data_IF_169431282153
#
_entry.id   IF_169431282153
#
_cell.length_a   1.000
_cell.length_b   1.000
_cell.length_c   1.000
_cell.angle_alpha   90.00
_cell.angle_beta   90.00
_cell.angle_gamma   90.00
#
_symmetry.space_group_name_H-M   'P 1'
#
loop_
_entity.id
_entity.type
_entity.pdbx_description
1 polymer ?
#
# COMPACT_ATOMS: atom_id res chain seq x y z
N UNK A 1 11.75 27.57 42.51
CA UNK A 1 11.84 27.63 40.97
C UNK A 1 12.44 26.08 40.77
N UNK A 2 12.61 25.30 41.61
CA UNK A 2 12.85 23.59 40.97
C UNK A 2 12.30 22.80 41.15
N UNK A 3 10.94 22.34 41.42
CA UNK A 3 9.77 21.87 41.60
C UNK A 3 9.16 22.12 40.24
N UNK A 4 8.68 22.93 39.69
CA UNK A 4 7.94 23.47 38.34
C UNK A 4 8.78 23.18 36.89
N UNK A 5 10.26 23.34 37.29
CA UNK A 5 10.70 22.70 35.63
C UNK A 5 10.65 21.53 35.49
N UNK A 6 10.64 20.34 37.17
CA UNK A 6 10.64 19.13 37.01
C UNK A 6 9.15 18.70 36.34
N UNK A 7 8.43 19.61 36.72
CA UNK A 7 6.90 18.72 35.74
C UNK A 7 7.14 18.96 34.57
N UNK A 8 7.26 20.75 33.94
CA UNK A 8 7.67 20.87 32.98
C UNK A 8 8.64 19.37 32.03
N UNK A 9 9.53 19.33 32.28
CA UNK A 9 10.18 18.36 31.76
C UNK A 9 9.41 17.10 31.63
N UNK A 10 8.57 16.76 32.78
CA UNK A 10 7.86 15.24 33.18
C UNK A 10 6.86 15.61 32.40
N UNK A 11 6.15 16.55 31.68
CA UNK A 11 5.22 16.76 30.73
C UNK A 11 5.63 16.63 29.42
N UNK A 12 6.54 17.24 29.35
CA UNK A 12 7.43 17.32 27.70
C UNK A 12 7.84 15.67 27.03
N UNK A 13 7.76 15.21 27.70
CA UNK A 13 8.16 13.45 27.70
C UNK A 13 7.22 12.45 27.84
N UNK A 14 6.20 12.84 27.62
CA UNK A 14 4.78 12.12 27.98
C UNK A 14 3.87 12.14 26.21
N UNK A 15 4.65 13.11 25.30
CA UNK A 15 4.02 13.00 24.16
C UNK A 15 5.41 12.03 23.11
N UNK A 16 5.42 10.83 23.75
CA UNK A 16 5.77 10.02 22.31
C UNK A 16 4.61 9.86 21.51
N UNK A 17 4.41 10.43 20.28
CA UNK A 17 3.39 10.17 19.21
C UNK A 17 4.05 8.59 18.48
N UNK A 18 3.24 7.74 18.68
CA UNK A 18 3.36 6.42 18.05
C UNK A 18 3.20 6.91 16.13
N UNK A 19 4.51 7.00 15.79
CA UNK A 19 4.52 7.02 14.57
C UNK A 19 4.25 6.12 14.14
N UNK A 20 3.38 6.29 13.39
CA UNK A 20 3.15 4.83 12.28
C UNK A 20 3.40 5.18 11.02
N UNK A 21 5.02 4.70 11.22
CA UNK A 21 5.34 4.20 9.75
C UNK A 21 4.69 3.94 8.67
N UNK A 22 4.57 4.37 6.95
CA UNK A 22 3.68 3.94 6.18
C UNK A 22 4.26 2.55 5.67
N UNK A 23 3.68 1.77 5.83
CA UNK A 23 4.14 -0.02 5.38
C UNK A 23 4.88 0.06 4.21
N UNK A 24 5.89 0.52 4.65
CA UNK A 24 7.07 0.15 3.22
C UNK A 24 7.16 -1.36 2.28
N UNK A 25 5.72 -1.84 2.76
CA UNK A 25 5.59 -3.40 2.40
C UNK A 25 5.03 -2.91 0.68
N UNK A 26 3.61 -2.41 1.00
CA UNK A 26 2.57 -1.90 -0.49
C UNK A 26 2.79 -0.70 -0.72
N UNK A 27 3.60 -0.20 -1.34
CA UNK A 27 4.08 1.45 -2.09
C UNK A 27 3.62 1.50 -3.33
N UNK A 28 2.10 1.61 -3.59
CA UNK A 28 1.07 1.10 -4.67
C UNK A 28 -0.07 2.49 -4.31
N UNK A 29 -0.31 3.22 -5.65
CA UNK A 29 -1.40 3.52 -5.36
C UNK A 29 -2.33 3.30 -6.61
N UNK A 30 -3.66 2.16 -6.12
CA UNK A 30 -4.07 1.50 -7.10
C UNK A 30 -5.38 2.03 -7.80
N UNK A 31 -5.04 1.62 -9.33
CA UNK A 31 -6.35 1.74 -10.48
C UNK A 31 -7.88 1.65 -9.80
N UNK A 32 -9.16 1.91 -10.15
CA UNK A 32 -10.03 1.84 -9.77
C UNK A 32 -10.38 0.38 -10.68
N UNK A 33 -9.83 -0.44 -11.26
CA UNK A 33 -9.72 -1.37 -11.82
C UNK A 33 -9.64 -2.46 -11.30
N UNK A 34 -9.97 -4.15 -11.76
CA UNK A 34 -10.00 -5.02 -10.76
C UNK A 34 -9.39 -6.26 -12.15
N UNK A 35 -8.92 -7.45 -11.27
CA UNK A 35 -8.07 -8.46 -11.86
C UNK A 35 -9.63 -8.56 -12.56
N UNK A 36 -9.62 -9.28 -13.67
CA UNK A 36 -10.63 -9.85 -14.57
C UNK A 36 -11.51 -11.20 -14.42
N UNK A 37 -12.49 -11.85 -14.46
CA UNK A 37 -12.89 -12.70 -14.29
C UNK A 37 -12.03 -14.14 -14.76
N UNK A 38 -11.96 -14.96 -13.34
CA UNK A 38 -10.95 -16.55 -14.27
C UNK A 38 -9.38 -15.82 -14.18
N UNK A 39 -8.79 -14.87 -13.80
CA UNK A 39 -7.52 -14.63 -13.93
C UNK A 39 -6.77 -14.59 -12.83
N UNK A 40 -5.92 -14.84 -12.45
CA UNK A 40 -5.01 -14.37 -11.33
C UNK A 40 -3.57 -13.67 -11.83
N UNK A 41 -3.79 -12.71 -10.62
CA UNK A 41 -2.11 -11.78 -10.95
C UNK A 41 -1.54 -12.11 -9.84
N UNK A 42 0.01 -12.00 -10.21
CA UNK A 42 0.40 -12.02 -9.31
C UNK A 42 1.74 -11.06 -9.45
N UNK A 43 1.94 -10.68 -8.07
CA UNK A 43 2.70 -9.16 -8.11
C UNK A 43 4.02 -9.48 -7.29
N UNK A 44 5.30 -9.05 -7.60
CA UNK A 44 6.11 -8.67 -6.49
C UNK A 44 6.51 -7.60 -6.44
N UNK A 45 6.08 -7.07 -5.06
CA UNK A 45 6.90 -5.67 -4.55
C UNK A 45 7.69 -5.82 -4.09
N UNK A 46 8.98 -4.82 -4.46
CA UNK A 46 10.23 -4.79 -4.00
C UNK A 46 10.64 -3.56 -4.06
N UNK A 47 10.50 -3.51 -2.55
CA UNK A 47 10.68 -1.85 -1.92
C UNK A 47 11.87 -1.71 -1.10
N UNK A 48 13.33 -1.37 -1.34
CA UNK A 48 14.68 -0.85 -0.91
C UNK A 48 14.53 0.39 -0.24
N UNK A 49 14.98 0.11 1.62
CA UNK A 49 15.16 1.23 2.33
C UNK A 49 16.46 1.78 1.70
N UNK A 50 17.32 2.59 1.15
CA UNK A 50 18.29 3.34 1.08
C UNK A 50 18.63 4.23 2.57
N UNK A 51 17.83 4.87 2.89
CA UNK A 51 17.73 5.55 4.34
C UNK A 51 16.39 6.07 4.48
N UNK A 52 16.89 5.13 6.18
CA UNK A 52 15.77 4.90 6.79
C UNK A 52 15.97 5.25 8.55
N UNK A 53 14.82 4.85 9.23
CA UNK A 53 15.10 4.43 10.76
C UNK A 53 16.67 3.32 11.19
N UNK A 54 17.62 3.90 11.74
CA UNK A 54 18.61 3.01 12.12
C UNK A 54 18.53 2.25 13.54
N UNK A 55 17.30 2.46 14.26
CA UNK A 55 17.21 2.38 15.67
C UNK A 55 15.92 1.80 15.76
N UNK A 56 16.26 0.78 16.63
CA UNK A 56 15.12 -0.27 16.99
C UNK A 56 13.74 1.29 18.00
N UNK A 57 12.79 1.10 17.48
CA UNK A 57 11.37 2.08 17.96
C UNK A 57 10.65 1.16 18.36
N UNK A 58 10.14 1.20 19.58
CA UNK A 58 8.98 0.80 20.09
C UNK A 58 8.87 -0.72 20.13
N UNK A 59 10.32 -1.23 19.93
CA UNK A 59 10.08 -2.75 19.45
C UNK A 59 10.27 -3.28 17.89
N UNK A 60 9.95 -2.15 17.22
CA UNK A 60 9.88 -2.70 15.84
C UNK A 60 11.10 -2.33 15.37
N UNK A 61 12.17 -3.41 14.34
CA UNK A 61 13.37 -3.34 13.66
C UNK A 61 13.66 -1.46 12.95
N UNK A 62 14.60 -1.66 12.43
CA UNK A 62 14.97 -0.61 11.74
C UNK A 62 14.88 -0.77 10.15
N UNK A 63 14.32 0.47 9.30
CA UNK A 63 14.08 0.55 7.85
C UNK A 63 15.21 0.38 7.12
N UNK A 64 16.39 1.03 7.41
CA UNK A 64 17.85 1.30 7.15
C UNK A 64 18.19 0.27 6.60
N UNK A 65 18.54 0.46 5.15
CA UNK A 65 19.19 -1.06 4.32
C UNK A 65 18.45 -2.00 4.42
N UNK A 66 16.98 -2.17 4.88
CA UNK A 66 16.35 -3.30 4.76
C UNK A 66 15.25 -3.23 3.12
N UNK A 67 15.07 -4.73 3.00
CA UNK A 67 14.24 -4.86 1.29
C UNK A 67 13.09 -5.43 2.37
N UNK A 68 12.25 -4.96 1.42
CA UNK A 68 10.90 -5.06 1.84
C UNK A 68 10.16 -5.87 0.52
N UNK A 69 9.79 -7.00 1.02
CA UNK A 69 8.71 -8.06 -0.15
C UNK A 69 7.63 -8.55 0.13
N UNK A 70 7.02 -7.64 -0.64
CA UNK A 70 5.81 -8.18 -1.05
C UNK A 70 5.20 -9.26 -2.11
N UNK A 71 4.92 -10.64 -1.79
CA UNK A 71 4.11 -11.31 -2.69
C UNK A 71 2.30 -11.22 -2.68
N UNK A 72 2.27 -10.40 -3.57
CA UNK A 72 0.09 -10.75 -3.80
C UNK A 72 0.19 -11.46 -4.92
N UNK A 73 -1.17 -12.31 -5.06
CA UNK A 73 -1.58 -13.04 -5.18
C UNK A 73 -3.16 -12.59 -5.27
N UNK A 74 -3.72 -11.84 -6.63
CA UNK A 74 -4.96 -11.54 -6.72
C UNK A 74 -5.63 -12.33 -7.81
N UNK A 75 -7.16 -12.65 -6.99
CA UNK A 75 -7.64 -13.69 -7.97
C UNK A 75 -9.04 -12.65 -8.46
N UNK A 76 -9.24 -12.39 -9.60
CA UNK A 76 -10.76 -12.15 -10.39
C UNK A 76 -11.49 -13.43 -10.05
N UNK A 77 -13.02 -12.57 -9.31
CA UNK A 77 -14.04 -13.81 -9.14
C UNK A 77 -14.71 -13.19 -10.23
N UNK A 78 -15.32 -11.89 -10.48
CA UNK A 78 -16.49 -11.82 -11.34
C UNK A 78 -16.05 -10.14 -11.88
N UNK A 79 -16.91 -9.69 -12.83
CA UNK A 79 -16.10 -8.08 -13.27
C UNK A 79 -16.47 -6.99 -12.41
N UNK A 80 -16.53 -7.46 -10.98
CA UNK A 80 -16.68 -6.16 -10.05
C UNK A 80 -15.99 -6.46 -9.21
N UNK A 81 -15.38 -7.76 -8.86
CA UNK A 81 -14.80 -8.18 -7.52
C UNK A 81 -13.87 -9.00 -7.42
N UNK A 82 -12.76 -8.70 -7.14
CA UNK A 82 -11.59 -9.36 -6.63
C UNK A 82 -10.73 -9.56 -5.48
N UNK A 83 -10.47 -10.78 -5.07
CA UNK A 83 -9.93 -11.26 -3.94
C UNK A 83 -8.31 -11.14 -3.95
N UNK A 84 -7.29 -10.21 -2.93
CA UNK A 84 -6.26 -10.32 -3.13
C UNK A 84 -5.47 -11.00 -1.64
N UNK A 85 -4.69 -11.71 -1.71
CA UNK A 85 -3.77 -12.47 -0.65
C UNK A 85 -2.03 -11.70 -0.70
N UNK A 86 -1.64 -11.19 0.97
CA UNK A 86 -0.52 -10.94 0.63
C UNK A 86 0.71 -11.67 1.31
N UNK A 87 1.69 -11.79 1.23
CA UNK A 87 2.82 -12.13 2.07
C UNK A 87 3.73 -11.82 2.05
N UNK A 88 3.65 -10.90 3.17
CA UNK A 88 4.85 -10.10 3.80
C UNK A 88 6.38 -10.27 4.13
N UNK A 89 7.41 -10.38 3.42
CA UNK A 89 8.77 -10.75 3.88
C UNK A 89 9.62 -9.08 3.83
N UNK A 90 10.82 -9.47 4.93
CA UNK A 90 12.02 -8.39 5.41
C UNK A 90 13.19 -9.06 5.13
N UNK A 91 13.96 -8.27 4.32
CA UNK A 91 15.65 -8.67 4.24
C UNK A 91 16.21 -7.98 4.98
N UNK A 92 16.87 -8.05 6.30
CA UNK A 92 17.42 -7.24 7.23
C UNK A 92 18.59 -7.34 7.17
N UNK A 93 20.06 -6.24 7.34
CA UNK A 93 21.18 -6.13 7.15
C UNK A 93 21.99 -7.61 8.24
N UNK A 94 20.95 -7.58 9.44
CA UNK A 94 21.83 -8.34 10.80
C UNK A 94 20.84 -9.40 11.25
N UNK A 95 19.75 -9.51 10.19
CA UNK A 95 18.87 -10.46 10.71
C UNK A 95 18.15 -11.50 9.33
N UNK A 96 18.55 -11.11 8.10
CA UNK A 96 18.37 -12.00 7.33
C UNK A 96 17.10 -11.86 6.69
N UNK A 97 16.41 -12.94 6.17
CA UNK A 97 15.36 -13.14 5.38
C UNK A 97 14.03 -13.17 6.52
N UNK A 98 13.43 -12.60 6.56
CA UNK A 98 12.25 -12.57 8.13
C UNK A 98 10.87 -12.64 7.40
N UNK A 99 9.89 -13.80 7.43
CA UNK A 99 8.29 -13.72 7.32
C UNK A 99 8.10 -12.50 8.09
N UNK A 100 7.12 -11.53 7.84
CA UNK A 100 6.55 -10.32 7.92
C UNK A 100 5.10 -10.66 9.12
N UNK A 101 4.33 -10.93 7.88
CA UNK A 101 3.24 -10.85 8.13
C UNK A 101 2.18 -11.45 6.93
N UNK A 102 0.69 -11.69 6.97
CA UNK A 102 -0.08 -11.94 6.20
C UNK A 102 -0.87 -11.07 5.92
N UNK A 103 -2.18 -10.49 4.89
CA UNK A 103 -3.45 -9.78 4.75
C UNK A 103 -3.94 -10.70 3.38
N UNK A 104 -5.62 -10.45 3.70
CA UNK A 104 -6.38 -10.28 2.77
C UNK A 104 -6.96 -9.00 2.65
N UNK A 105 -7.20 -8.68 1.26
CA UNK A 105 -7.56 -7.81 0.08
C UNK A 105 -9.12 -8.00 -0.36
N UNK A 106 -9.41 -8.22 -0.01
CA UNK A 106 -11.41 -8.37 -1.05
C UNK A 106 -11.51 -6.76 -1.56
N UNK A 107 -11.67 -6.32 -2.93
CA UNK A 107 -11.95 -5.18 -3.55
C UNK A 107 -13.35 -5.96 -4.59
N UNK A 108 -14.22 -4.26 -4.65
CA UNK A 108 -15.69 -4.50 -5.18
C UNK A 108 -15.38 -2.88 -6.17
N UNK A 109 -15.52 -2.61 -7.22
CA UNK A 109 -15.34 -1.27 -8.22
C UNK A 109 -16.97 -1.91 -8.62
N UNK A 110 -17.49 -0.28 -9.26
CA UNK A 110 -18.15 -0.29 -10.15
C UNK A 110 -18.42 -0.75 -11.31
N UNK A 111 -19.28 -1.31 -11.78
CA UNK A 111 -18.90 -2.44 -13.11
C UNK A 111 -18.85 -0.70 -14.50
N UNK A 112 -18.11 -1.20 -15.44
CA UNK A 112 -17.69 -0.44 -16.83
C UNK A 112 -19.31 -0.12 -17.07
N UNK A 113 -20.01 -1.16 -17.03
CA UNK A 113 -21.41 -0.82 -17.63
C UNK A 113 -22.44 -0.06 -17.16
N UNK A 114 -22.21 0.29 -16.02
CA UNK A 114 -22.52 1.47 -15.64
C UNK A 114 -22.20 3.14 -15.99
N UNK A 115 -21.72 3.10 -16.53
CA UNK A 115 -20.96 4.24 -17.60
C UNK A 115 -20.55 5.55 -16.57
N UNK A 116 -20.15 5.04 -15.28
CA UNK A 116 -19.81 6.13 -14.68
C UNK A 116 -18.81 7.03 -14.88
N UNK A 117 -18.76 8.61 -14.82
CA UNK A 117 -17.67 9.35 -15.19
C UNK A 117 -16.19 9.31 -14.59
N UNK A 118 -16.15 8.51 -13.75
CA UNK A 118 -14.87 8.10 -13.07
C UNK A 118 -14.49 6.54 -12.40
N UNK A 119 -13.85 6.04 -12.70
CA UNK A 119 -13.33 4.81 -12.01
C UNK A 119 -13.59 4.98 -10.76
N UNK A 120 -14.22 4.00 -9.84
CA UNK A 120 -14.49 4.16 -8.56
C UNK A 120 -14.76 2.41 -8.03
N UNK A 121 -13.52 2.08 -7.29
CA UNK A 121 -13.61 0.86 -6.29
C UNK A 121 -13.13 1.46 -4.57
N UNK A 122 -13.98 0.16 -4.08
CA UNK A 122 -13.30 -0.27 -2.63
C UNK A 122 -12.29 -1.12 -2.52
N UNK A 123 -11.50 -1.25 -1.99
CA UNK A 123 -10.79 -1.91 -0.87
C UNK A 123 -11.08 -1.94 0.64
N UNK A 124 -10.80 -3.44 0.92
CA UNK A 124 -10.78 -3.82 2.29
C UNK A 124 -9.70 -4.46 2.34
N UNK A 125 -8.85 -4.16 3.30
CA UNK A 125 -7.81 -5.17 3.77
C UNK A 125 -7.95 -5.50 5.07
N UNK A 126 -7.67 -6.58 5.48
CA UNK A 126 -7.64 -6.98 7.21
C UNK A 126 -6.12 -8.06 7.59
N UNK A 127 -5.31 -8.25 7.84
CA UNK A 127 -4.56 -8.47 8.24
C UNK A 127 -3.69 -8.69 9.53
N UNK A 128 -2.36 -9.28 9.62
CA UNK A 128 -1.41 -9.34 10.83
C UNK A 128 -0.14 -9.12 10.12
N UNK A 129 0.38 -8.58 11.31
CA UNK A 129 2.15 -8.15 11.11
C UNK A 129 2.69 -8.73 12.15
N UNK A 130 4.00 -8.96 12.24
CA UNK A 130 4.87 -9.63 13.53
C UNK A 130 4.84 -8.03 14.28
N UNK A 131 4.99 -8.11 15.83
CA UNK A 131 5.52 -7.06 16.24
C UNK A 131 6.81 -6.06 16.28
N UNK A 132 7.85 -7.79 15.63
CA UNK A 132 9.31 -6.76 15.18
C UNK A 132 9.12 -5.86 14.26
N UNK A 133 7.83 -5.81 13.42
CA UNK A 133 7.49 -4.81 12.44
C UNK A 133 6.91 -3.87 11.93
N UNK A 134 5.59 -4.08 13.19
CA UNK A 134 4.71 -3.29 13.44
C UNK A 134 3.90 -3.30 14.40
N UNK A 135 3.99 -1.86 15.13
CA UNK A 135 3.63 -2.01 16.47
C UNK A 135 2.28 -2.39 16.75
N UNK A 136 1.58 -2.33 15.51
CA UNK A 136 0.01 -2.70 15.71
C UNK A 136 0.40 -3.58 14.64
N UNK A 137 -0.48 -4.91 15.30
CA UNK A 137 -0.02 -6.13 14.96
C UNK A 137 -1.40 -6.81 14.26
N UNK A 138 -2.55 -6.01 14.25
CA UNK A 138 -3.68 -6.34 13.81
C UNK A 138 -4.52 -5.32 13.08
N UNK A 139 -4.75 -5.08 11.77
CA UNK A 139 -5.09 -3.84 11.59
C UNK A 139 -6.43 -4.18 10.58
N UNK A 140 -7.23 -3.10 10.14
CA UNK A 140 -7.81 -3.48 9.35
C UNK A 140 -7.91 -1.90 8.39
N UNK A 141 -7.76 -1.92 6.77
CA UNK A 141 -7.64 -0.90 6.17
C UNK A 141 -9.22 -0.79 5.38
N UNK A 142 -9.75 0.10 5.22
CA UNK A 142 -10.65 0.59 4.06
C UNK A 142 -10.26 1.83 2.91
N UNK A 143 -9.68 1.48 1.61
CA UNK A 143 -9.44 2.02 0.67
C UNK A 143 -10.21 2.31 -0.22
N UNK A 144 -11.27 3.55 -0.59
CA UNK A 144 -11.71 3.77 -1.76
C UNK A 144 -10.96 4.33 -2.54
N UNK A 145 -10.96 4.02 -4.12
CA UNK A 145 -10.79 4.65 -4.78
C UNK A 145 -11.25 5.08 -6.05
N UNK A 146 -10.46 6.11 -6.62
CA UNK A 146 -10.99 7.33 -7.43
C UNK A 146 -10.36 7.58 -8.33
N UNK A 147 -10.63 6.95 -9.58
CA UNK A 147 -9.74 7.97 -10.95
C UNK A 147 -10.04 7.53 -12.12
N UNK A 148 -9.32 8.27 -12.87
CA UNK A 148 -9.50 9.18 -14.31
C UNK A 148 -8.90 9.01 -15.21
N UNK A 149 -8.94 8.65 -16.19
CA UNK A 149 -7.83 9.17 -17.51
C UNK A 149 -8.45 9.88 -18.25
N UNK A 150 -7.79 11.31 -18.76
CA UNK A 150 -8.22 12.78 -19.35
C UNK A 150 -7.02 12.08 -20.56
N UNK A 151 -7.62 12.10 -21.31
CA UNK A 151 -6.66 11.67 -22.76
C UNK A 151 -5.10 10.75 -22.51
N UNK A 152 -4.45 11.62 -22.42
CA UNK A 152 -2.74 11.10 -21.97
C UNK A 152 -2.48 11.35 -20.45
N UNK A 153 -3.60 12.07 -19.83
CA UNK A 153 -3.23 12.37 -18.21
C UNK A 153 -4.28 10.93 -17.72
N UNK A 154 -3.31 10.67 -16.30
CA UNK A 154 -4.00 9.60 -15.41
C UNK A 154 -4.07 10.00 -14.54
N UNK A 155 -5.42 10.30 -13.06
CA UNK A 155 -5.23 10.62 -11.99
C UNK A 155 -5.47 8.97 -11.06
N UNK A 156 -5.58 9.19 -10.00
CA UNK A 156 -5.85 8.48 -9.24
C UNK A 156 -6.09 8.99 -7.37
N UNK A 157 -6.76 8.63 -6.82
CA UNK A 157 -6.98 9.03 -5.30
C UNK A 157 -7.00 8.44 -4.78
N UNK A 158 -6.31 7.54 -3.45
CA UNK A 158 -6.99 6.75 -2.58
C UNK A 158 -6.81 7.06 -1.30
N UNK A 159 -8.01 7.52 -0.91
CA UNK A 159 -8.25 7.89 0.49
C UNK A 159 -8.23 6.63 1.67
N UNK A 160 -7.12 6.70 2.36
CA UNK A 160 -7.34 5.45 2.83
C UNK A 160 -7.24 5.62 4.35
N UNK A 161 -8.61 4.72 4.94
CA UNK A 161 -8.70 4.55 6.40
C UNK A 161 -8.35 3.62 6.93
N UNK A 162 -7.80 3.80 7.96
CA UNK A 162 -6.81 2.59 9.20
C UNK A 162 -7.06 2.63 10.49
N UNK A 163 -8.00 0.92 10.57
CA UNK A 163 -8.29 0.93 12.35
C UNK A 163 -6.94 -0.30 12.88
N UNK A 164 -6.41 -0.45 14.05
CA UNK A 164 -5.68 -1.24 14.59
C UNK A 164 -6.65 -1.88 15.88
N UNK A 165 -6.73 -3.05 15.90
CA UNK A 165 -7.42 -3.92 16.87
C UNK A 165 -6.13 -4.19 17.87
N UNK A 166 -4.91 -4.43 17.78
CA UNK A 166 -4.10 -4.71 18.52
C UNK A 166 -2.53 -3.89 18.22
N UNK A 167 -2.11 -3.16 19.12
CA UNK A 167 -0.98 -2.67 19.26
C UNK A 167 -1.81 -1.27 20.14
N UNK A 168 -0.65 -0.14 19.89
CA UNK A 168 -0.80 1.31 20.55
C UNK A 168 -1.76 1.85 20.36
N UNK A 169 -2.13 1.95 18.69
CA UNK A 169 -3.26 2.81 17.89
C UNK A 169 -4.55 2.07 18.19
N UNK A 170 -4.33 1.05 19.08
CA UNK A 170 -6.39 0.30 19.09
C UNK A 170 -7.37 1.97 20.12
N UNK A 171 -6.12 2.92 20.71
CA UNK A 171 -7.05 3.74 21.30
C UNK A 171 -6.73 5.06 20.74
N UNK A 172 -5.91 5.45 19.76
CA UNK A 172 -5.82 6.57 19.00
C UNK A 172 -6.81 6.80 17.72
N UNK A 173 -7.84 5.59 17.61
CA UNK A 173 -9.12 6.25 16.72
C UNK A 173 -8.36 5.26 14.79
N UNK A 174 -9.52 6.38 14.15
CA UNK A 174 -9.49 5.43 12.88
C UNK A 174 -8.07 6.53 11.73
N UNK A 175 -7.01 6.15 11.86
CA UNK A 175 -5.80 6.63 10.98
C UNK A 175 -6.17 6.60 9.50
N UNK A 176 -5.63 8.04 9.22
CA UNK A 176 -6.11 8.52 7.69
C UNK A 176 -4.90 8.26 6.95
N UNK A 177 -4.46 7.88 5.89
CA UNK A 177 -3.55 8.06 4.66
C UNK A 177 -3.64 8.26 3.20
N UNK A 178 -3.62 9.47 2.62
CA UNK A 178 -3.99 9.63 1.64
C UNK A 178 -2.88 9.37 0.33
N UNK A 179 -3.41 8.57 -0.46
CA UNK A 179 -2.52 8.51 -1.80
C UNK A 179 -2.96 8.83 -3.08
N UNK A 180 -1.66 9.37 -3.73
CA UNK A 180 -2.59 10.19 -4.89
C UNK A 180 -1.47 9.69 -5.96
N UNK A 181 -1.63 9.77 -7.32
CA UNK A 181 -0.87 9.26 -9.03
C UNK A 181 -1.27 10.43 -9.37
N UNK A 182 -0.37 11.09 -10.30
CA UNK A 182 -0.58 11.77 -11.40
C UNK A 182 -0.08 11.48 -12.23
N UNK A 183 0.20 10.60 -13.68
CA UNK A 183 0.97 10.59 -14.50
C UNK A 183 0.42 10.43 -16.21
N UNK A 184 1.35 10.87 -16.68
CA UNK A 184 1.21 11.27 -18.32
C UNK A 184 1.83 10.32 -19.08
N UNK A 185 0.98 10.07 -20.54
CA UNK A 185 1.25 8.97 -21.46
C UNK A 185 2.40 9.67 -22.16
N UNK A 186 3.66 9.39 -22.08
CA UNK A 186 4.59 10.07 -23.04
C UNK A 186 4.44 9.10 -24.75
N UNK A 187 4.43 7.62 -24.17
CA UNK A 187 4.20 6.67 -25.65
C UNK A 187 2.97 6.05 -25.41
N UNK A 188 3.04 5.36 -26.00
CA UNK A 188 1.64 4.14 -25.63
C UNK A 188 2.56 3.16 -24.97
N UNK A 189 3.26 2.69 -24.82
CA UNK A 189 4.20 1.86 -23.68
C UNK A 189 4.91 2.66 -22.67
N UNK A 190 5.06 3.87 -22.59
CA UNK A 190 5.80 4.45 -21.45
C UNK A 190 4.92 5.46 -20.68
N UNK A 191 4.91 5.51 -19.96
CA UNK A 191 4.06 6.20 -18.75
C UNK A 191 5.03 6.57 -17.64
N UNK A 192 5.07 8.16 -17.32
CA UNK A 192 5.66 8.78 -16.13
C UNK A 192 4.81 9.49 -15.11
N UNK A 193 4.98 9.78 -13.83
CA UNK A 193 4.35 10.65 -12.84
C UNK A 193 4.93 10.67 -12.00
N UNK A 194 4.24 10.77 -10.51
CA UNK A 194 4.26 11.68 -9.24
C UNK A 194 3.17 10.52 -8.68
N UNK A 195 3.76 9.89 -7.77
CA UNK A 195 3.10 9.59 -6.58
C UNK A 195 3.09 9.95 -5.00
N UNK A 196 2.14 10.36 -4.84
CA UNK A 196 2.84 10.63 -3.45
C UNK A 196 2.24 10.00 -2.16
N UNK A 197 2.52 9.82 -1.09
CA UNK A 197 1.95 9.32 -0.20
C UNK A 197 2.12 9.65 1.19
N UNK A 198 0.51 9.64 1.96
CA UNK A 198 0.71 10.46 3.07
C UNK A 198 0.40 9.41 4.40
N UNK A 199 0.59 9.06 5.53
CA UNK A 199 0.00 9.51 6.90
C UNK A 199 -0.49 10.65 7.80
N UNK A 200 -1.15 10.80 8.06
CA UNK A 200 -1.76 12.04 8.71
C UNK A 200 -1.87 12.11 10.64
N UNK A 201 -2.02 10.80 10.66
CA UNK A 201 -2.41 10.35 11.75
C UNK A 201 -4.18 9.94 12.20
N UNK A 202 -4.74 10.31 13.22
CA UNK A 202 -5.76 10.07 13.63
C UNK A 202 -6.80 10.97 12.77
N UNK A 203 -7.99 10.75 12.55
CA UNK A 203 -8.98 11.71 11.63
C UNK A 203 -9.83 12.61 12.85
N UNK A 204 -9.59 12.22 14.41
CA UNK A 204 -10.18 12.81 15.26
C UNK A 204 -9.14 14.47 15.82
N UNK A 205 -7.75 13.92 15.12
CA UNK A 205 -7.20 15.27 15.49
C UNK A 205 -5.60 14.77 14.89
N UNK A 206 -5.32 15.10 13.79
CA UNK A 206 -4.37 14.94 12.96
C UNK A 206 -2.52 15.19 13.49
N UNK A 207 -1.70 14.60 13.44
CA UNK A 207 -0.48 14.66 13.81
C UNK A 207 0.25 16.12 13.51
N UNK A 208 0.88 16.61 14.27
CA UNK A 208 1.57 17.79 13.69
C UNK A 208 2.65 17.42 12.54
N UNK A 209 2.71 18.45 11.80
CA UNK A 209 3.23 18.03 9.93
C UNK A 209 4.65 17.40 10.62
N UNK A 210 5.30 17.77 11.26
CA UNK A 210 6.81 17.03 11.38
C UNK A 210 7.06 15.30 11.83
N UNK A 211 5.43 15.14 12.62
CA UNK A 211 5.52 13.83 13.04
C UNK A 211 4.34 13.34 11.68
N UNK A 212 4.02 13.94 10.75
CA UNK A 212 3.19 13.25 9.70
C UNK A 212 4.01 13.12 8.50
N UNK A 213 3.39 11.57 8.09
CA UNK A 213 4.91 11.16 6.71
C UNK A 213 4.09 11.64 5.37
N UNK A 214 5.01 12.08 4.55
CA UNK A 214 5.00 13.01 3.57
C UNK A 214 5.98 12.26 2.44
N UNK A 215 5.40 11.11 1.75
CA UNK A 215 6.65 10.90 0.68
C UNK A 215 6.20 11.05 -0.38
N UNK A 216 6.94 11.21 -1.98
CA UNK A 216 6.64 11.84 -3.00
C UNK A 216 7.92 10.56 -3.83
N UNK A 217 7.07 10.23 -5.19
CA UNK A 217 7.84 8.94 -6.30
C UNK A 217 8.25 9.80 -7.33
N UNK A 218 8.57 10.03 -8.12
CA UNK A 218 8.79 10.03 -9.28
C UNK A 218 8.57 8.62 -9.78
N UNK A 219 7.89 8.56 -10.98
CA UNK A 219 8.00 7.09 -11.55
C UNK A 219 7.63 6.76 -12.98
N UNK A 220 7.56 5.22 -13.27
CA UNK A 220 7.58 5.31 -14.57
C UNK A 220 6.83 3.96 -14.89
N UNK A 221 5.82 3.71 -15.32
CA UNK A 221 5.05 2.37 -15.61
C UNK A 221 5.22 2.06 -16.44
N UNK A 222 5.95 1.11 -17.64
CA UNK A 222 6.04 0.44 -18.69
C UNK A 222 4.75 -0.68 -19.24
N UNK A 223 4.02 -0.56 -19.91
CA UNK A 223 3.70 -1.51 -20.99
C UNK A 223 4.25 -2.52 -21.71
N UNK A 224 4.60 -3.42 -21.00
CA UNK A 224 5.25 -5.31 -21.57
C UNK A 224 4.09 -5.87 -22.43
N UNK A 225 2.85 -5.30 -22.40
CA UNK A 225 1.86 -5.78 -23.05
C UNK A 225 0.38 -6.53 -21.99
N UNK A 226 -0.52 -6.83 -22.08
CA UNK A 226 -1.91 -6.77 -21.15
C UNK A 226 -1.86 -7.85 -20.05
N UNK A 227 -0.45 -8.92 -20.60
CA UNK A 227 -0.51 -9.65 -19.46
C UNK A 227 0.70 -9.32 -18.26
N UNK A 228 1.13 -7.70 -18.16
CA UNK A 228 2.25 -7.62 -17.26
C UNK A 228 2.48 -6.27 -17.10
N UNK A 229 2.71 -6.13 -15.73
CA UNK A 229 2.55 -5.04 -15.25
C UNK A 229 3.74 -4.54 -14.52
N UNK A 230 4.29 -3.03 -14.79
CA UNK A 230 5.75 -2.74 -14.43
C UNK A 230 5.87 -1.34 -13.78
N UNK A 231 6.25 -1.34 -12.35
CA UNK A 231 6.43 0.04 -12.36
C UNK A 231 7.57 0.08 -11.48
N UNK A 232 7.90 1.55 -11.53
CA UNK A 232 9.48 1.73 -10.99
C UNK A 232 9.53 3.11 -10.70
N UNK A 233 9.79 3.05 -8.96
CA UNK A 233 10.08 5.01 -8.44
C UNK A 233 11.23 4.95 -7.40
N UNK A 234 11.66 6.10 -7.09
CA UNK A 234 12.65 6.45 -6.26
C UNK A 234 11.79 7.30 -5.49
N UNK A 235 11.76 7.13 -3.84
CA UNK A 235 10.78 8.06 -2.97
C UNK A 235 11.81 8.95 -1.73
N UNK A 236 11.33 9.89 -2.09
CA UNK A 236 12.10 10.82 -1.09
C UNK A 236 10.75 11.15 0.09
N UNK A 237 10.93 10.69 1.15
CA UNK A 237 10.47 11.37 1.96
C UNK A 237 10.46 12.86 2.92
N UNK A 238 9.95 13.94 3.12
CA UNK A 238 10.10 14.88 3.56
C UNK A 238 9.65 15.24 4.31
N UNK A 239 9.83 14.31 5.88
CA UNK A 239 9.78 14.78 7.24
C UNK A 239 10.14 13.85 8.00
N UNK A 240 10.43 14.31 9.35
CA UNK A 240 10.90 13.34 9.97
C UNK A 240 10.54 11.86 10.60
N UNK A 241 9.24 11.74 10.67
CA UNK A 241 8.49 10.40 10.52
C UNK A 241 8.46 9.66 9.46
N UNK A 242 9.26 9.88 7.99
CA UNK A 242 9.56 9.11 6.58
C UNK A 242 10.64 8.87 6.51
N UNK A 243 10.46 7.35 6.35
CA UNK A 243 12.03 6.90 5.56
C UNK A 243 12.49 8.13 4.71
N UNK A 244 13.50 8.40 4.17
CA UNK A 244 14.05 9.48 3.79
C UNK A 244 14.50 8.84 1.96
N UNK A 245 14.89 8.15 2.05
CA UNK A 245 14.83 7.43 -0.09
C UNK A 245 14.62 6.14 0.44
N UNK A 246 14.01 6.10 -0.70
CA UNK A 246 13.46 4.34 -0.92
C UNK A 246 13.14 4.15 -2.04
N UNK A 247 13.64 2.43 -2.60
CA UNK A 247 13.76 2.52 -4.42
C UNK A 247 12.70 1.60 -4.11
N UNK A 248 11.24 1.83 -5.29
CA UNK A 248 10.22 0.46 -5.70
C UNK A 248 10.39 -0.15 -6.76
N UNK A 249 9.93 -1.46 -6.92
CA UNK A 249 10.03 -1.48 -8.12
C UNK A 249 8.98 -3.03 -7.72
N UNK A 250 7.63 -2.62 -9.01
CA UNK A 250 6.49 -3.67 -8.60
C UNK A 250 6.50 -4.56 -9.77
N UNK A 251 6.38 -5.60 -10.42
CA UNK A 251 6.45 -6.21 -11.54
C UNK A 251 5.71 -7.16 -11.13
N UNK A 252 4.25 -7.15 -11.85
CA UNK A 252 3.00 -8.30 -11.76
C UNK A 252 2.77 -8.70 -13.36
N UNK A 253 2.49 -10.12 -13.02
CA UNK A 253 2.08 -11.22 -14.13
C UNK A 253 0.10 -11.83 -13.91
N UNK A 254 -0.48 -11.20 -15.14
CA UNK A 254 -1.64 -11.61 -14.92
C UNK A 254 -1.75 -13.48 -16.14
N UNK A 255 -2.82 -14.54 -15.12
CA UNK A 255 -2.56 -15.60 -16.13
C UNK A 255 -4.40 -16.09 -15.90
N UNK A 256 -4.39 -16.29 -17.06
CA UNK A 256 -5.95 -16.79 -17.63
C UNK A 256 -6.20 -18.37 -17.66
N UNK A 257 -7.37 -18.19 -16.70
CA UNK A 257 -7.54 -19.73 -16.54
C UNK A 257 -8.26 -20.14 -17.79
N UNK A 258 -8.21 -21.27 -18.53
CA UNK A 258 -9.10 -21.60 -19.62
C UNK A 258 -10.34 -22.38 -19.60
N UNK A 259 -11.55 -21.81 -20.71
CA UNK A 259 -12.59 -22.82 -20.00
C UNK A 259 -12.79 -23.66 -20.39
N UNK A 260 -13.05 -24.34 -19.58
CA UNK A 260 -13.64 -25.84 -19.70
C UNK A 260 -14.95 -26.05 -20.57
N UNK A 261 -14.80 -25.91 -22.17
CA UNK A 261 -16.09 -25.96 -22.45
C UNK A 261 -16.68 -27.86 -21.64
N UNK A 262 -17.41 -27.64 -21.34
CA UNK A 262 -18.30 -28.94 -20.93
C UNK A 262 -18.86 -29.08 -22.93
N UNK A 263 -17.97 -30.41 -23.34
CA UNK A 263 -18.58 -31.15 -24.28
C UNK A 263 -19.63 -31.57 -24.03
N UNK A 264 -20.58 -31.56 -24.28
CA UNK A 264 -21.84 -32.29 -23.71
C UNK A 264 -21.79 -33.74 -24.75
N UNK A 265 -21.29 -34.87 -24.24
CA UNK A 265 -21.37 -36.10 -25.15
C UNK A 265 -23.40 -36.42 -25.47
N UNK A 266 -23.77 -35.48 -26.18
CA UNK A 266 -25.06 -36.14 -26.04
C UNK A 266 -24.90 -37.37 -27.35
N UNK A 267 -25.07 -38.01 -26.60
CA UNK A 267 -24.78 -39.77 -26.87
C UNK A 267 -26.25 -40.02 -27.18
N UNK A 268 -26.77 -40.08 -28.73
CA UNK A 268 -28.06 -40.29 -29.09
C UNK A 268 -27.98 -41.78 -29.07
N UNK A 269 -28.94 -42.53 -29.28
CA UNK A 269 -28.91 -44.02 -29.28
C UNK A 269 -29.60 -44.61 -30.51
#
# INVERSE_FOLDING_TARGET
MTRSLLLAVVILIAFASVVHAQENYEIQVYPYETVPPRTTMVEIHSNFTVDGTKTLENGVLPTNHAMHETLEITQGINDWMEVGFYVFSSIQPDHGWQWVGDHIRPRVRIPERWHWPVGVSLSQEFGYQRPAFSADTWTWEIRPIIDKKIDRWYLSFNPTLERSFHGPGVNEGVGFSPNVKVSFDFTKKISGGLEYYGAYGSLSGFDPVHEQEHQFFPTIDVDFGPQWEFNFGVGIGVTQATDHLIVKCIVGRRFEWPHKSAKLNVNHP
#
